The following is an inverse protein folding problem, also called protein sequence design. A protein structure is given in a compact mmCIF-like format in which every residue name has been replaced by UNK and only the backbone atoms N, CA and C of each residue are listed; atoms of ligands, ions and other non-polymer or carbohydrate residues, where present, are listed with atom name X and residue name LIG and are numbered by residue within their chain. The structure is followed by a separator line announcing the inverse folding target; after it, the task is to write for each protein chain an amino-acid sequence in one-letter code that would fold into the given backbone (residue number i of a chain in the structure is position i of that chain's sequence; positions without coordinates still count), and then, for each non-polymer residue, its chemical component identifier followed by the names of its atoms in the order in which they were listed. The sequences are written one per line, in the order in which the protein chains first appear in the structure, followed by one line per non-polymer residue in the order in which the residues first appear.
data_IF_696248810278
#
_entry.id   IF_696248810278
#
_cell.length_a   1.000
_cell.length_b   1.000
_cell.length_c   1.000
_cell.angle_alpha   90.00
_cell.angle_beta   90.00
_cell.angle_gamma   90.00
#
_symmetry.space_group_name_H-M   'P 1'
#
loop_
_entity.id
_entity.type
_entity.pdbx_description
1 polymer ?
#
# COMPACT_ATOMS: atom_id res chain seq x y z
N UNK A 1 -21.51 21.22 -1.49
CA UNK A 1 -20.50 19.89 -0.39
C UNK A 1 -19.03 20.19 -0.54
N UNK A 2 -18.79 20.42 0.85
CA UNK A 2 -16.96 20.64 1.12
C UNK A 2 -16.30 19.77 0.20
N UNK A 3 -15.48 19.93 -0.72
CA UNK A 3 -14.47 19.00 -1.08
C UNK A 3 -13.53 18.48 -0.30
N UNK A 4 -13.63 17.71 0.49
CA UNK A 4 -12.99 17.21 1.77
C UNK A 4 -11.56 16.29 0.96
N UNK A 5 -10.41 16.95 1.18
CA UNK A 5 -9.25 16.49 0.71
C UNK A 5 -8.54 15.38 1.76
N UNK A 6 -8.76 13.88 1.17
CA UNK A 6 -8.33 12.80 2.60
C UNK A 6 -6.97 12.86 2.25
N UNK A 7 -6.50 12.86 3.86
CA UNK A 7 -5.00 12.80 4.27
C UNK A 7 -4.74 12.30 5.02
N UNK A 8 -3.62 10.80 4.70
CA UNK A 8 -3.32 9.86 5.84
C UNK A 8 -1.98 9.89 6.50
N UNK A 9 -2.36 10.67 7.06
CA UNK A 9 -0.53 10.48 8.05
C UNK A 9 0.06 9.66 8.03
N UNK A 10 -0.33 8.49 8.66
CA UNK A 10 0.25 7.28 9.14
C UNK A 10 -0.72 6.23 8.98
N UNK A 11 -0.40 5.07 8.54
CA UNK A 11 -0.89 3.71 8.87
C UNK A 11 -0.09 2.89 9.15
N UNK A 12 0.08 1.89 10.22
CA UNK A 12 1.12 0.87 10.74
C UNK A 12 -0.20 -0.30 11.21
N UNK A 13 0.14 -1.64 10.44
CA UNK A 13 -0.12 -2.73 10.42
C UNK A 13 0.26 -3.73 10.65
N UNK A 14 0.41 -4.46 11.80
CA UNK A 14 1.10 -5.46 12.39
C UNK A 14 0.53 -7.15 12.51
N UNK A 15 1.18 -7.89 12.39
CA UNK A 15 0.60 -9.28 12.34
C UNK A 15 -1.24 -9.35 12.40
N UNK A 16 -1.69 -8.66 11.01
CA UNK A 16 -3.18 -9.28 10.62
C UNK A 16 -3.11 -10.37 9.96
N UNK A 17 -4.26 -11.27 10.42
CA UNK A 17 -4.50 -12.27 10.03
C UNK A 17 -5.71 -12.62 9.71
N UNK A 18 -6.45 -11.70 8.56
CA UNK A 18 -7.88 -12.04 8.26
C UNK A 18 -7.49 -12.80 7.08
N UNK A 19 -9.06 -14.11 7.21
CA UNK A 19 -9.04 -15.21 6.70
C UNK A 19 -10.00 -14.95 5.04
N UNK A 20 -10.78 -14.11 5.36
CA UNK A 20 -12.10 -13.79 4.29
C UNK A 20 -12.14 -12.56 4.11
N UNK A 21 -11.32 -11.87 3.76
CA UNK A 21 -11.76 -10.33 3.80
C UNK A 21 -10.46 -9.63 2.94
N UNK A 22 -10.11 -8.42 2.57
CA UNK A 22 -9.09 -7.26 2.43
C UNK A 22 -8.19 -7.38 2.52
N UNK A 23 -7.33 -7.74 3.05
CA UNK A 23 -6.15 -7.37 4.05
C UNK A 23 -5.43 -6.03 3.94
N UNK A 24 -4.95 -5.17 4.91
CA UNK A 24 -4.28 -3.87 4.61
C UNK A 24 -5.13 -3.11 5.41
N UNK A 25 -5.36 -1.92 3.90
CA UNK A 25 -6.46 -0.83 3.49
C UNK A 25 -6.66 -0.89 2.49
N UNK A 26 -7.97 -0.27 2.77
CA UNK A 26 -8.28 0.47 1.17
C UNK A 26 -9.09 2.19 1.37
N UNK A 27 -8.27 2.51 0.86
CA UNK A 27 -8.91 4.05 0.30
C UNK A 27 -9.45 4.18 -1.01
N UNK A 28 -10.60 4.65 -0.58
CA UNK A 28 -11.88 5.13 -1.94
C UNK A 28 -12.47 6.40 -2.20
N UNK A 29 -11.68 7.21 -2.71
CA UNK A 29 -12.13 8.97 -2.87
C UNK A 29 -11.86 8.97 -4.05
N UNK A 30 -12.39 9.68 -4.40
CA UNK A 30 -12.85 10.56 -6.02
C UNK A 30 -11.39 11.69 -6.15
N UNK A 31 -10.74 11.52 -4.50
CA UNK A 31 -10.01 12.87 -4.46
C UNK A 31 -8.68 12.51 -5.08
N UNK A 32 -7.82 13.63 -5.13
CA UNK A 32 -6.26 13.47 -5.02
C UNK A 32 -5.22 13.40 -3.84
N UNK A 33 -5.69 11.79 -2.82
CA UNK A 33 -5.36 11.47 -1.63
C UNK A 33 -3.13 11.53 -1.46
N UNK A 34 -3.24 12.16 -0.24
CA UNK A 34 -1.92 12.21 0.09
C UNK A 34 -1.88 11.21 1.61
N UNK A 35 -0.59 10.23 1.09
CA UNK A 35 -0.57 9.54 2.33
C UNK A 35 1.28 9.13 2.74
N UNK A 36 1.17 9.75 3.65
CA UNK A 36 2.56 10.23 4.25
C UNK A 36 3.72 9.38 5.10
N UNK A 37 2.70 8.05 5.56
CA UNK A 37 3.63 7.14 5.82
C UNK A 37 2.71 5.70 6.57
N UNK A 38 3.66 4.63 5.61
CA UNK A 38 2.48 3.38 5.71
C UNK A 38 3.74 2.33 6.30
N UNK A 39 2.97 1.44 7.09
CA UNK A 39 4.23 0.19 7.71
C UNK A 39 2.92 -1.17 7.77
N UNK A 40 2.88 -2.01 6.58
CA UNK A 40 2.54 -2.60 6.96
C UNK A 40 3.76 -4.08 6.86
N UNK A 41 3.43 -5.00 8.16
CA UNK A 41 4.51 -5.75 8.63
C UNK A 41 3.75 -7.15 8.82
N UNK A 42 4.44 -8.63 8.35
CA UNK A 42 3.49 -9.71 8.80
C UNK A 42 2.20 -9.87 8.56
N UNK A 43 1.99 -9.35 7.42
CA UNK A 43 0.14 -9.44 6.87
C UNK A 43 0.37 -11.03 6.13
N UNK A 44 -0.78 -12.03 6.96
CA UNK A 44 -1.19 -12.91 6.70
C UNK A 44 -2.17 -13.47 6.10
N UNK A 45 -2.68 -13.36 5.15
CA UNK A 45 -4.34 -13.75 4.53
C UNK A 45 -4.82 -14.70 3.46
N UNK A 46 -5.54 -15.16 3.54
CA UNK A 46 -5.55 -16.74 2.86
C UNK A 46 -6.25 -16.15 0.94
N UNK A 47 -7.01 -15.19 1.02
CA UNK A 47 -7.19 -14.42 -0.32
C UNK A 47 -7.29 -12.82 -0.50
N UNK A 48 -6.62 -12.20 -1.63
CA UNK A 48 -7.66 -11.10 -2.05
C UNK A 48 -6.54 -9.78 -2.20
N UNK A 49 -6.62 -9.24 -2.44
CA UNK A 49 -5.87 -8.07 -2.93
C UNK A 49 -5.60 -6.98 -1.29
N UNK A 50 -4.12 -6.93 -1.24
CA UNK A 50 -3.95 -5.91 -0.47
C UNK A 50 -3.68 -4.42 -0.74
N UNK A 51 -3.87 -3.72 0.65
CA UNK A 51 -3.67 -2.08 0.01
C UNK A 51 -4.19 -1.65 -0.97
N UNK A 52 -5.52 -1.45 -1.06
CA UNK A 52 -6.09 -0.76 -1.94
C UNK A 52 -6.22 0.58 -2.25
N UNK A 53 -6.21 0.83 -3.47
CA UNK A 53 -6.72 2.38 -3.83
C UNK A 53 -7.79 2.86 -5.27
N UNK A 54 -8.81 3.21 -4.64
CA UNK A 54 -9.80 2.91 -5.70
C UNK A 54 -10.51 4.06 -5.73
N UNK A 55 -11.52 4.60 -6.95
CA UNK A 55 -11.87 5.49 -7.06
C UNK A 55 -13.41 5.29 -6.96
N UNK A 56 -14.28 6.08 -6.78
CA UNK A 56 -15.96 5.31 -6.75
C UNK A 56 -16.39 6.75 -8.67
N UNK A 57 -15.48 7.17 -9.33
CA UNK A 57 -15.39 8.03 -10.50
C UNK A 57 -14.17 7.00 -11.44
N UNK A 58 -14.56 7.25 -12.44
CA UNK A 58 -13.39 6.45 -13.39
C UNK A 58 -12.14 7.44 -13.57
N UNK A 59 -10.68 6.62 -13.47
CA UNK A 59 -9.89 6.67 -13.25
C UNK A 59 -8.96 7.71 -13.29
N UNK A 60 -8.99 8.72 -12.74
CA UNK A 60 -8.87 10.19 -12.68
C UNK A 60 -7.74 10.28 -11.38
N UNK A 61 -8.69 10.03 -10.06
CA UNK A 61 -7.87 10.35 -9.01
C UNK A 61 -6.43 10.04 -8.91
N UNK A 62 -5.48 10.64 -8.55
CA UNK A 62 -3.97 10.50 -8.31
C UNK A 62 -3.99 10.43 -6.63
N UNK A 63 -3.37 9.15 -6.01
CA UNK A 63 -2.97 8.55 -5.07
C UNK A 63 -1.68 8.85 -4.97
N UNK A 64 -1.02 9.92 -4.12
CA UNK A 64 0.57 9.82 -4.02
C UNK A 64 0.56 9.11 -2.24
N UNK A 65 1.81 8.34 -2.55
CA UNK A 65 2.12 7.93 -1.01
C UNK A 65 3.89 8.02 -0.86
N UNK A 66 3.90 8.43 0.24
CA UNK A 66 5.65 8.82 0.79
C UNK A 66 5.53 7.82 1.81
N UNK A 67 6.80 7.76 1.78
CA UNK A 67 7.53 6.53 2.95
C UNK A 67 6.83 4.93 3.32
N UNK A 68 7.20 4.43 2.68
CA UNK A 68 6.50 2.75 2.41
C UNK A 68 6.98 1.90 2.90
N UNK A 69 6.56 1.11 3.92
CA UNK A 69 7.27 -0.55 4.35
C UNK A 69 6.25 -1.64 4.31
N UNK A 70 6.46 -2.72 3.26
CA UNK A 70 5.60 -3.53 3.14
C UNK A 70 6.75 -4.81 3.15
N UNK A 71 6.56 -5.74 4.80
CA UNK A 71 7.78 -6.47 4.73
C UNK A 71 7.06 -8.27 5.26
N UNK A 72 7.16 -9.14 4.61
CA UNK A 72 7.09 -10.51 4.79
C UNK A 72 5.35 -10.54 4.79
N UNK A 73 4.82 -9.93 3.78
CA UNK A 73 3.86 -9.70 3.85
C UNK A 73 3.35 -11.45 3.19
N UNK A 74 1.76 -12.27 2.99
CA UNK A 74 1.97 -13.61 2.48
C UNK A 74 0.71 -13.87 2.57
N UNK A 75 -0.02 -14.19 1.07
CA UNK A 75 -1.21 -15.22 0.61
C UNK A 75 -0.64 -15.92 -0.44
N UNK A 76 -1.88 -17.32 -0.87
CA UNK A 76 -1.36 -17.85 -1.86
C UNK A 76 -2.12 -17.21 -2.82
N UNK A 77 -2.69 -16.60 -3.15
CA UNK A 77 -3.14 -15.37 -4.03
C UNK A 77 -3.64 -13.87 -3.83
N UNK A 78 -3.18 -13.56 -4.82
CA UNK A 78 -3.72 -11.88 -5.31
C UNK A 78 -2.59 -11.02 -5.29
N UNK A 79 -2.42 -10.01 -4.76
CA UNK A 79 -1.25 -8.62 -4.91
C UNK A 79 -1.01 -7.81 -3.56
N UNK A 80 0.37 -7.46 -3.23
CA UNK A 80 0.30 -6.97 -2.74
C UNK A 80 0.06 -4.95 -2.42
N UNK A 81 0.14 -4.63 -3.39
CA UNK A 81 -0.29 -3.60 -4.24
C UNK A 81 -1.44 -3.47 -5.19
N UNK A 82 -2.97 -2.79 -4.87
CA UNK A 82 -3.96 -2.64 -5.84
C UNK A 82 -4.40 -1.39 -5.97
N UNK A 83 -4.06 -1.33 -7.68
CA UNK A 83 -5.01 0.35 -7.91
C UNK A 83 -5.70 0.22 -9.11
N UNK A 84 -7.21 0.94 -9.20
CA UNK A 84 -7.79 0.75 -10.15
C UNK A 84 -7.66 2.48 -10.53
N UNK A 85 -6.57 3.36 -10.36
CA UNK A 85 -6.61 4.68 -9.93
C UNK A 85 -5.02 4.91 -11.00
N UNK A 86 -4.61 6.06 -10.65
CA UNK A 86 -3.40 6.70 -10.53
C UNK A 86 -2.50 6.50 -9.55
N UNK A 87 -1.08 5.59 -8.81
CA UNK A 87 -1.23 5.47 -7.88
C UNK A 87 0.68 5.98 -7.51
N UNK A 88 1.17 6.61 -7.50
CA UNK A 88 2.77 7.31 -7.37
C UNK A 88 3.41 7.05 -5.80
N UNK A 89 4.04 5.84 -6.17
CA UNK A 89 4.68 5.60 -4.37
C UNK A 89 6.06 5.57 -4.39
N UNK A 90 6.63 6.71 -3.59
CA UNK A 90 7.89 7.50 -3.02
C UNK A 90 8.51 6.92 -2.30
N UNK A 91 9.98 6.23 -2.21
CA UNK A 91 10.69 6.81 -0.72
C UNK A 91 10.35 5.11 -0.54
N UNK A 92 9.95 3.81 -1.02
CA UNK A 92 9.46 2.99 -0.24
C UNK A 92 10.07 1.66 -0.76
N UNK A 93 10.06 0.64 0.57
CA UNK A 93 11.10 -0.54 0.48
C UNK A 93 9.27 -2.22 1.08
N UNK A 94 9.78 -2.65 -0.34
CA UNK A 94 8.71 -4.04 -0.48
C UNK A 94 9.87 -4.89 -0.41
N UNK A 95 9.52 -5.72 0.81
CA UNK A 95 10.90 -6.77 0.65
C UNK A 95 10.14 -7.95 1.57
N UNK A 96 10.77 -9.33 1.49
CA UNK A 96 10.49 -10.29 1.81
C UNK A 96 8.93 -10.88 1.82
N UNK A 97 8.21 -10.58 0.74
CA UNK A 97 6.58 -11.01 0.68
C UNK A 97 6.64 -12.21 -0.07
N UNK A 98 5.83 -12.68 0.09
CA UNK A 98 5.47 -14.14 -0.70
C UNK A 98 3.86 -14.28 -1.09
N UNK A 99 3.94 -13.40 -1.88
CA UNK A 99 2.24 -13.20 -2.72
C UNK A 99 2.87 -13.84 -4.52
N UNK A 100 1.64 -14.09 -4.79
CA UNK A 100 2.14 -14.26 -6.32
C UNK A 100 2.57 -12.89 -7.35
N UNK A 101 1.39 -11.89 -7.06
CA UNK A 101 2.19 -10.45 -7.02
C UNK A 101 2.76 -9.37 -6.55
N UNK A 102 3.33 -8.25 -6.80
CA UNK A 102 3.94 -7.20 -6.00
C UNK A 102 2.47 -6.06 -6.17
N UNK A 103 2.24 -5.94 -7.78
CA UNK A 103 1.15 -5.03 -7.99
C UNK A 103 0.52 -5.51 -9.23
N UNK A 104 -1.01 -4.34 -8.93
CA UNK A 104 -2.09 -4.85 -9.57
C UNK A 104 -2.76 -3.65 -9.84
N UNK A 105 -2.49 -3.08 -11.23
CA UNK A 105 -2.98 -2.22 -12.13
C UNK A 105 -4.05 -3.05 -12.90
N UNK A 106 -5.20 -2.52 -12.35
CA UNK A 106 -6.76 -3.46 -12.91
C UNK A 106 -6.81 -2.51 -14.39
N UNK A 107 -7.24 -1.07 -14.70
CA UNK A 107 -7.75 -0.98 -15.93
C UNK A 107 -6.33 -0.21 -16.72
N UNK A 108 -6.62 -0.04 -18.27
CA UNK A 108 -5.70 0.60 -19.38
C UNK A 108 -5.28 1.76 -18.64
N UNK A 109 -5.76 3.08 -17.77
CA UNK A 109 -6.39 3.74 -17.25
C UNK A 109 -5.57 3.97 -15.93
N UNK A 110 -5.29 3.00 -15.46
CA UNK A 110 -4.59 2.87 -13.82
C UNK A 110 -2.99 2.69 -13.81
N UNK A 111 -2.60 3.08 -13.26
CA UNK A 111 -1.16 3.64 -13.79
C UNK A 111 -0.03 3.18 -12.14
N UNK A 112 0.56 2.52 -11.96
CA UNK A 112 1.59 2.82 -10.81
C UNK A 112 2.83 3.12 -10.96
N UNK A 113 3.69 4.11 -10.30
CA UNK A 113 4.95 4.80 -10.61
C UNK A 113 5.78 4.25 -8.87
N UNK A 114 6.70 3.25 -9.28
CA UNK A 114 7.45 3.03 -8.00
C UNK A 114 8.95 3.75 -7.89
N UNK A 115 8.80 4.85 -7.13
CA UNK A 115 10.15 5.79 -7.70
C UNK A 115 11.10 5.97 -6.35
N UNK A 116 12.25 6.37 -6.69
CA UNK A 116 13.59 6.13 -5.15
C UNK A 116 13.11 4.85 -4.23
N UNK A 117 12.73 3.80 -4.71
CA UNK A 117 12.33 2.68 -4.04
C UNK A 117 13.28 1.94 -4.11
N UNK A 118 12.63 0.43 -3.15
CA UNK A 118 13.44 -0.67 -3.42
C UNK A 118 12.61 -1.94 -3.20
N UNK A 119 12.67 -2.96 -4.09
CA UNK A 119 11.88 -3.77 -4.24
C UNK A 119 12.33 -5.31 -4.49
N UNK A 120 12.40 -6.34 -3.81
CA UNK A 120 12.74 -7.73 -4.01
C UNK A 120 11.90 -8.51 -4.79
N UNK A 121 10.81 -8.14 -5.21
CA UNK A 121 10.05 -8.82 -6.37
C UNK A 121 8.96 -7.41 -7.05
N UNK A 122 8.89 -7.65 -8.31
CA UNK A 122 8.51 -7.41 -9.69
C UNK A 122 7.44 -7.87 -10.17
N UNK A 123 6.64 -8.99 -9.54
CA UNK A 123 5.80 -9.49 -10.07
C UNK A 123 4.54 -8.88 -10.35
N UNK A 124 3.92 -8.53 -11.14
CA UNK A 124 2.81 -7.76 -11.60
C UNK A 124 1.53 -8.42 -12.13
N UNK A 125 0.50 -7.81 -11.99
CA UNK A 125 -1.29 -8.62 -12.87
C UNK A 125 -1.57 -7.41 -13.39
N UNK A 126 -2.08 -7.82 -14.90
CA UNK A 126 -2.43 -6.66 -16.01
C UNK A 126 -0.83 -5.63 -16.28
N UNK A 127 -1.18 -4.73 -16.01
CA UNK A 127 -0.67 -3.60 -15.94
C UNK A 127 0.82 -2.83 -15.25
N UNK A 128 1.98 -3.25 -15.73
CA UNK A 128 3.04 -3.08 -14.94
C UNK A 128 3.41 -1.83 -14.16
N UNK A 129 4.41 -1.58 -13.16
CA UNK A 129 4.44 -0.39 -12.46
C UNK A 129 5.44 0.10 -13.64
N UNK A 130 5.47 1.63 -13.32
CA UNK A 130 6.93 2.59 -14.03
C UNK A 130 7.64 1.90 -13.24
N UNK A 131 9.25 2.07 -13.17
CA UNK A 131 10.05 1.67 -12.12
C UNK A 131 11.12 3.15 -12.31
N UNK A 132 11.03 4.15 -11.71
CA UNK A 132 12.17 4.89 -11.65
C UNK A 132 12.75 5.40 -10.34
N UNK A 133 14.46 5.38 -11.05
CA UNK A 133 15.48 5.91 -9.72
C UNK A 133 15.68 4.72 -8.80
N UNK A 134 15.09 3.22 -8.95
CA UNK A 134 14.82 2.35 -8.36
C UNK A 134 16.13 1.77 -7.93
N UNK A 135 16.42 0.72 -6.87
CA UNK A 135 17.54 -0.25 -6.42
C UNK A 135 18.49 0.67 -5.91
N UNK A 136 17.79 1.75 -5.10
CA UNK A 136 18.52 2.24 -3.58
C UNK A 136 19.13 0.77 -2.54
N UNK A 137 20.31 0.78 -2.78
CA UNK A 137 20.82 -0.71 -2.21
C UNK A 137 20.64 -0.85 -1.21
N UNK A 138 19.77 0.03 0.00
CA UNK A 138 19.34 -0.27 1.15
C UNK A 138 18.20 0.10 1.53
N UNK A 139 16.82 -0.79 1.58
CA UNK A 139 15.72 -0.34 2.37
C UNK A 139 16.22 0.13 4.14
N UNK A 140 16.64 1.85 3.97
CA UNK A 140 16.79 2.50 4.67
C UNK A 140 15.32 3.16 5.94
N UNK A 141 14.76 2.82 5.36
CA UNK A 141 13.10 2.69 6.33
C UNK A 141 13.21 1.47 7.36
N UNK A 142 13.87 0.45 7.46
CA UNK A 142 14.36 -0.65 7.91
C UNK A 142 15.04 0.01 9.31
N UNK A 143 15.91 0.80 9.40
CA UNK A 143 16.67 1.02 10.23
C UNK A 143 16.02 2.30 10.82
N UNK A 144 15.44 2.82 10.16
CA UNK A 144 14.75 4.06 11.22
C UNK A 144 14.01 3.55 11.69
N UNK A 145 13.30 2.96 11.79
CA UNK A 145 11.79 2.20 12.59
C UNK A 145 12.32 1.55 13.63
N UNK A 146 13.81 0.86 13.74
CA UNK A 146 14.13 0.43 14.60
C UNK A 146 14.73 1.62 16.24
N UNK A 147 15.13 3.05 15.32
CA UNK A 147 15.36 4.40 16.23
C UNK A 147 14.22 5.03 16.31
N UNK A 148 13.02 5.15 16.01
CA UNK A 148 11.73 6.06 16.04
C UNK A 148 10.59 5.04 17.01
N UNK A 149 11.04 3.89 17.71
CA UNK A 149 9.94 3.10 18.47
C UNK A 149 11.28 3.63 19.80
N UNK A 150 11.06 4.48 20.25
CA UNK A 150 10.76 5.75 21.21
C UNK A 150 10.19 7.02 21.35
N UNK A 151 9.17 6.85 20.28
CA UNK A 151 7.97 7.87 20.49
C UNK A 151 6.82 7.39 21.33
N UNK A 152 6.77 6.89 22.80
CA UNK A 152 5.58 6.54 23.20
C UNK A 152 4.22 7.47 22.18
N UNK A 153 3.17 7.55 21.98
CA UNK A 153 2.17 7.69 22.81
C UNK A 153 0.83 7.25 21.70
N UNK A 154 0.06 6.46 22.34
CA UNK A 154 -0.82 6.07 21.95
C UNK A 154 -1.80 6.48 21.12
N UNK A 155 -1.90 6.66 19.52
CA UNK A 155 -3.06 7.06 19.01
C UNK A 155 -3.66 5.91 18.04
N UNK A 156 -4.80 5.11 18.34
CA UNK A 156 -5.49 4.07 18.17
C UNK A 156 -6.56 4.85 17.01
N UNK A 157 -6.21 4.85 15.90
CA UNK A 157 -7.20 4.91 15.02
C UNK A 157 -7.92 4.02 14.28
N UNK A 158 -9.29 3.91 14.66
CA UNK A 158 -10.41 2.73 14.42
C UNK A 158 -10.06 2.93 12.64
N UNK A 159 -9.84 2.42 12.13
CA UNK A 159 -10.65 1.99 10.76
C UNK A 159 -11.44 1.10 10.32
N UNK A 160 -13.14 1.66 9.58
CA UNK A 160 -14.53 0.75 9.89
C UNK A 160 -14.21 -0.10 8.85
N UNK A 161 -14.13 -1.54 9.33
CA UNK A 161 -14.18 -2.99 9.41
C UNK A 161 -15.90 -2.84 8.47
N UNK A 162 -16.05 -3.29 7.13
CA UNK A 162 -17.51 -2.85 6.73
C UNK A 162 -17.60 -5.01 6.50
N UNK A 163 -18.47 -5.38 7.51
CA UNK A 163 -19.28 -6.88 7.69
C UNK A 163 -20.39 -6.23 6.92
N UNK A 164 -20.25 -6.55 5.23
CA UNK A 164 -21.36 -7.15 4.62
C UNK A 164 -22.24 -8.24 4.72
N UNK A 165 -23.54 -8.28 5.39
CA UNK A 165 -24.11 -9.44 5.49
C UNK A 165 -24.89 -10.05 4.73
#
# INVERSE_FOLDING_TARGET
MGDGHCILYQCNITRNRVKTDTGGYLISTNDNPFISYINVIENYQSYGEFNSHTSSQSSESRYLVTFCNYVRNKAPSGSLIYTDTILDMNYCCIVQNKLPFIFFARTRRSQITFENSSTDGTTFKRIGPTFKTTNLSECLLLYKTKKVINITDDVSYLFKFYRRH
#
